data_IF_372771912700
#
_entry.id   IF_372771912700
#
_cell.length_a   1.000
_cell.length_b   1.000
_cell.length_c   1.000
_cell.angle_alpha   90.00
_cell.angle_beta   90.00
_cell.angle_gamma   90.00
#
_symmetry.space_group_name_H-M   'P 1'
#
loop_
_entity.id
_entity.type
_entity.pdbx_description
1 polymer ?
#
# COMPACT_ATOMS: atom_id res chain seq x y z
N UNK A 1 38.83 -3.98 2.75
CA UNK A 1 37.54 -3.41 3.43
C UNK A 1 36.40 -3.96 1.59
N UNK A 2 35.59 -4.67 2.05
CA UNK A 2 34.84 -5.38 0.62
C UNK A 2 33.41 -4.82 0.41
N UNK A 3 33.48 -3.89 -0.84
CA UNK A 3 31.88 -3.29 -0.36
C UNK A 3 31.81 -4.14 -1.30
N UNK A 4 30.55 -5.02 -0.57
CA UNK A 4 29.77 -5.83 -1.01
C UNK A 4 28.67 -4.91 -2.14
N UNK A 5 28.38 -5.02 -3.44
CA UNK A 5 27.74 -4.79 -4.43
C UNK A 5 26.89 -5.69 -4.58
N UNK A 6 25.27 -5.22 -4.32
CA UNK A 6 24.31 -6.01 -4.20
C UNK A 6 24.15 -6.97 -5.41
N UNK A 7 24.07 -7.92 -5.25
CA UNK A 7 23.56 -8.86 -6.62
C UNK A 7 21.82 -8.88 -6.90
N UNK A 8 21.31 -8.11 -8.15
CA UNK A 8 19.99 -7.96 -8.31
C UNK A 8 19.71 -9.20 -8.96
N UNK A 9 19.12 -9.69 -8.85
CA UNK A 9 17.88 -10.84 -9.20
C UNK A 9 16.50 -10.35 -10.11
N UNK A 10 16.75 -10.28 -10.95
CA UNK A 10 15.72 -10.02 -11.98
C UNK A 10 14.58 -11.16 -12.39
N UNK A 11 13.91 -11.74 -10.88
CA UNK A 11 12.40 -12.03 -11.10
C UNK A 11 10.94 -11.50 -11.88
N UNK A 12 10.83 -11.84 -13.14
CA UNK A 12 9.71 -11.65 -13.58
C UNK A 12 8.78 -12.64 -13.56
N UNK A 13 7.68 -12.40 -12.96
CA UNK A 13 6.47 -13.28 -13.40
C UNK A 13 5.02 -12.56 -13.58
N UNK A 14 4.40 -12.99 -14.66
CA UNK A 14 3.47 -12.24 -15.20
C UNK A 14 2.27 -13.53 -15.76
N UNK A 15 0.90 -13.77 -14.68
CA UNK A 15 -0.39 -14.46 -15.12
C UNK A 15 -0.36 -15.69 -15.30
N UNK A 16 0.37 -16.44 -14.54
CA UNK A 16 0.24 -17.44 -14.68
C UNK A 16 0.91 -18.45 -13.29
N UNK A 17 -0.09 -19.02 -12.07
CA UNK A 17 -0.18 -19.39 -11.02
C UNK A 17 0.94 -20.29 -11.59
N UNK A 18 2.43 -20.57 -11.87
CA UNK A 18 3.82 -21.43 -11.67
C UNK A 18 3.81 -22.16 -10.23
N UNK A 19 3.05 -23.16 -10.26
CA UNK A 19 4.24 -23.83 -9.35
C UNK A 19 5.65 -23.84 -9.24
N UNK A 20 6.16 -23.31 -8.66
CA UNK A 20 7.72 -23.39 -8.25
C UNK A 20 8.00 -24.37 -7.71
N UNK A 21 8.44 -25.49 -8.89
CA UNK A 21 9.38 -26.67 -8.43
C UNK A 21 10.82 -26.76 -7.88
N UNK A 22 11.15 -25.59 -7.07
CA UNK A 22 12.37 -25.41 -6.41
C UNK A 22 12.88 -26.32 -5.71
N UNK A 23 13.68 -27.05 -5.92
CA UNK A 23 14.45 -27.88 -5.16
C UNK A 23 15.17 -27.34 -3.57
N UNK A 24 15.61 -28.42 -2.97
CA UNK A 24 15.84 -28.23 -1.59
C UNK A 24 16.89 -27.09 -1.59
N UNK A 25 18.20 -27.29 -2.11
CA UNK A 25 19.18 -25.80 -2.44
C UNK A 25 18.35 -24.66 -2.38
N UNK A 26 17.58 -24.29 -3.76
CA UNK A 26 16.75 -23.31 -3.97
C UNK A 26 15.65 -22.75 -2.50
N UNK A 27 15.15 -23.76 -2.39
CA UNK A 27 14.27 -23.89 -1.18
C UNK A 27 14.66 -22.80 0.27
N UNK A 28 16.34 -23.54 0.44
CA UNK A 28 16.90 -22.99 1.52
C UNK A 28 17.11 -21.83 1.30
N UNK A 29 17.96 -21.19 0.43
CA UNK A 29 18.24 -20.39 0.00
C UNK A 29 17.07 -18.61 -0.16
N UNK A 30 16.13 -19.33 -0.68
CA UNK A 30 14.74 -18.69 -0.43
C UNK A 30 14.66 -18.26 0.78
N UNK A 31 14.53 -19.08 1.71
CA UNK A 31 14.04 -18.95 3.01
C UNK A 31 15.56 -17.90 4.04
N UNK A 32 16.77 -18.16 3.20
CA UNK A 32 17.84 -17.84 3.90
C UNK A 32 17.45 -16.33 3.49
N UNK A 33 17.10 -15.89 2.31
CA UNK A 33 16.96 -14.51 1.98
C UNK A 33 15.88 -13.66 2.42
N UNK A 34 15.02 -14.78 2.56
CA UNK A 34 13.54 -13.97 2.98
C UNK A 34 14.06 -14.06 4.95
N UNK A 35 14.46 -14.22 5.44
CA UNK A 35 14.60 -14.44 7.06
C UNK A 35 16.25 -13.62 7.17
N UNK A 36 16.79 -13.22 6.33
CA UNK A 36 17.75 -12.18 6.57
C UNK A 36 17.34 -11.03 6.95
N UNK A 37 18.15 -10.83 8.17
CA UNK A 37 17.20 -9.20 9.38
C UNK A 37 17.90 -8.08 7.91
N UNK A 38 18.95 -8.11 8.05
CA UNK A 38 19.46 -7.41 7.20
C UNK A 38 19.46 -6.99 5.40
N UNK A 39 18.48 -7.43 4.91
CA UNK A 39 18.13 -7.63 3.56
C UNK A 39 16.50 -6.69 3.57
N UNK A 40 16.29 -6.28 2.77
CA UNK A 40 14.79 -5.83 2.05
C UNK A 40 14.42 -6.14 1.02
N UNK A 41 13.00 -6.89 0.60
CA UNK A 41 13.06 -7.23 -0.35
C UNK A 41 11.62 -6.38 -1.08
N UNK A 42 11.55 -5.98 -2.30
CA UNK A 42 10.47 -4.58 -2.08
C UNK A 42 10.13 -4.49 -3.96
N UNK A 43 9.16 -4.73 -4.34
CA UNK A 43 8.90 -4.33 -5.67
C UNK A 43 9.40 -3.34 -5.98
N UNK A 44 10.16 -3.03 -7.34
CA UNK A 44 10.62 -2.05 -8.02
C UNK A 44 9.26 -0.84 -8.82
N UNK A 45 9.44 0.06 -8.49
CA UNK A 45 8.48 1.06 -8.85
C UNK A 45 7.98 0.82 -10.54
N UNK A 46 8.76 0.31 -11.12
CA UNK A 46 8.92 0.45 -12.88
C UNK A 46 9.43 -0.94 -13.36
N UNK A 47 8.07 -1.79 -13.88
CA UNK A 47 8.92 -2.72 -14.42
C UNK A 47 8.58 -4.38 -13.91
N UNK A 48 7.69 -4.29 -13.09
CA UNK A 48 7.33 -5.56 -12.67
C UNK A 48 8.78 -6.49 -12.17
N UNK A 49 9.81 -5.81 -11.31
CA UNK A 49 11.29 -6.49 -10.85
C UNK A 49 10.81 -6.60 -9.49
N UNK A 50 12.06 -7.24 -9.09
CA UNK A 50 11.99 -7.48 -7.52
C UNK A 50 13.24 -6.70 -6.80
N UNK A 51 13.41 -5.93 -6.11
CA UNK A 51 14.43 -5.21 -5.74
C UNK A 51 14.91 -5.89 -4.12
N UNK A 52 16.04 -6.23 -3.97
CA UNK A 52 16.56 -6.89 -3.23
C UNK A 52 18.13 -5.77 -2.12
N UNK A 53 17.26 -5.11 -1.40
CA UNK A 53 18.96 -4.01 -1.19
C UNK A 53 19.28 -4.33 0.65
N UNK A 54 20.30 -3.32 0.68
CA UNK A 54 20.59 -3.48 2.34
C UNK A 54 19.00 -2.77 3.10
N UNK A 55 18.57 -3.06 4.02
CA UNK A 55 17.94 -2.11 5.21
C UNK A 55 18.32 -0.99 5.01
N UNK A 56 19.52 -1.00 5.64
CA UNK A 56 19.93 0.62 6.32
C UNK A 56 19.76 1.67 4.73
N UNK A 57 20.42 1.46 3.85
CA UNK A 57 19.77 2.29 2.18
C UNK A 57 18.23 2.18 2.03
N UNK A 58 17.84 1.09 2.49
CA UNK A 58 15.91 1.55 2.24
C UNK A 58 15.57 2.27 3.08
N UNK A 59 15.73 2.45 4.86
CA UNK A 59 15.31 3.49 5.61
C UNK A 59 15.42 4.59 5.30
N UNK A 60 17.11 4.84 4.77
CA UNK A 60 17.86 6.31 4.50
C UNK A 60 16.38 6.60 3.49
N UNK A 61 16.48 6.01 2.02
CA UNK A 61 15.23 6.65 1.43
C UNK A 61 14.14 7.01 1.29
N UNK A 62 13.87 6.03 2.33
CA UNK A 62 12.10 6.69 2.94
C UNK A 62 12.64 8.06 3.93
N UNK A 63 13.80 7.97 4.93
CA UNK A 63 14.06 9.21 5.70
C UNK A 63 14.51 10.19 4.68
N UNK A 64 14.53 9.87 3.60
CA UNK A 64 15.24 11.09 2.82
C UNK A 64 13.89 11.95 2.25
N UNK A 65 12.33 11.11 2.26
CA UNK A 65 11.04 12.02 2.11
C UNK A 65 10.77 12.55 3.14
N UNK A 66 11.21 11.85 4.36
CA UNK A 66 10.52 12.36 5.45
C UNK A 66 11.32 13.46 6.30
N UNK A 67 12.71 13.47 5.42
CA UNK A 67 12.95 14.90 6.49
C UNK A 67 12.58 16.31 5.36
N UNK A 68 11.58 16.15 4.28
CA UNK A 68 11.31 17.12 3.71
C UNK A 68 10.06 17.80 4.42
N UNK A 69 10.40 18.88 5.42
CA UNK A 69 9.63 19.75 6.15
C UNK A 69 8.52 20.83 5.50
N UNK A 70 8.80 20.66 4.18
CA UNK A 70 7.66 21.55 2.80
C UNK A 70 6.69 20.62 3.14
N UNK A 71 6.61 18.97 2.95
CA UNK A 71 5.53 18.38 2.38
C UNK A 71 4.98 17.38 4.17
N UNK A 72 6.24 16.80 5.19
CA UNK A 72 5.82 16.13 6.09
C UNK A 72 6.37 17.36 7.07
N UNK A 73 5.29 16.96 8.47
CA UNK A 73 5.09 17.65 9.65
C UNK A 73 5.48 16.33 10.61
N UNK A 74 6.52 16.56 11.65
CA UNK A 74 6.43 15.37 12.82
C UNK A 74 5.58 15.61 13.62
N UNK A 75 4.35 14.85 13.97
CA UNK A 75 3.69 14.98 15.08
C UNK A 75 4.00 14.16 16.36
N UNK A 76 3.80 14.93 17.26
CA UNK A 76 4.11 14.89 18.90
C UNK A 76 3.57 14.13 19.51
N UNK A 77 2.10 13.20 19.32
CA UNK A 77 1.31 12.51 19.69
C UNK A 77 0.33 11.55 18.66
N UNK A 78 -0.18 10.57 18.68
CA UNK A 78 -0.94 9.33 17.75
C UNK A 78 -2.48 10.44 17.76
N UNK A 79 -2.17 11.22 16.47
CA UNK A 79 -3.37 11.57 16.54
C UNK A 79 -5.04 10.48 16.00
N UNK A 80 -5.02 9.49 15.79
CA UNK A 80 -5.79 8.71 15.64
C UNK A 80 -7.57 8.95 16.29
N UNK A 81 -7.41 8.64 17.74
CA UNK A 81 -8.52 9.05 18.56
C UNK A 81 -9.41 10.10 18.01
N UNK A 82 -8.70 10.83 17.45
CA UNK A 82 -8.97 12.87 17.34
C UNK A 82 -9.31 12.50 15.65
N UNK A 83 -8.53 11.73 15.09
CA UNK A 83 -9.86 11.67 13.53
C UNK A 83 -10.82 10.43 13.60
N UNK A 84 -10.53 9.71 13.95
CA UNK A 84 -11.97 8.44 14.48
C UNK A 84 -13.05 9.97 15.10
N UNK A 85 -12.89 10.40 16.12
CA UNK A 85 -14.05 11.61 16.56
C UNK A 85 -14.41 12.20 15.25
N UNK A 86 -13.59 13.00 14.67
CA UNK A 86 -13.65 13.97 13.43
C UNK A 86 -14.45 13.24 12.55
N UNK A 87 -14.07 12.15 12.44
CA UNK A 87 -15.20 10.85 11.31
C UNK A 87 -16.57 10.63 11.72
N UNK A 88 -16.42 10.66 13.26
CA UNK A 88 -17.84 10.17 13.45
C UNK A 88 -18.50 11.39 13.89
N UNK A 89 -17.95 12.13 13.76
CA UNK A 89 -18.98 13.70 13.71
C UNK A 89 -18.98 14.09 12.12
N UNK A 90 -18.47 13.98 11.45
CA UNK A 90 -19.02 14.38 9.79
C UNK A 90 -20.28 13.44 9.84
N UNK A 91 -20.45 11.87 10.19
CA UNK A 91 -21.49 10.43 9.82
C UNK A 91 -22.36 10.47 10.37
N UNK A 92 -22.10 11.43 11.83
CA UNK A 92 -23.56 10.87 12.83
C UNK A 92 -24.92 11.64 12.18
N UNK A 93 -24.46 13.37 11.46
CA UNK A 93 -25.54 13.83 11.07
C UNK A 93 -25.70 13.26 9.69
N UNK A 94 -25.63 12.65 8.98
CA UNK A 94 -26.13 11.50 7.96
C UNK A 94 -26.71 10.41 8.24
N UNK A 95 -26.68 10.07 9.14
CA UNK A 95 -27.11 8.68 9.90
C UNK A 95 -28.54 9.49 10.78
N UNK A 96 -28.33 10.88 11.37
CA UNK A 96 -29.72 11.38 11.94
C UNK A 96 -30.84 12.07 10.79
N UNK A 97 -30.24 12.78 10.05
CA UNK A 97 -30.88 12.83 8.75
C UNK A 97 -31.73 11.82 8.02
N UNK A 98 -31.05 10.73 7.93
CA UNK A 98 -31.39 9.92 7.39
C UNK A 98 -30.63 9.38 5.77
N UNK A 99 -30.11 10.20 5.71
CA UNK A 99 -28.98 10.25 4.57
C UNK A 99 -28.28 8.85 3.89
N UNK A 100 -27.79 8.21 5.28
CA UNK A 100 -27.58 6.59 5.23
C UNK A 100 -28.28 5.79 6.70
N UNK A 101 -28.09 4.55 6.14
CA UNK A 101 -28.47 3.63 6.70
C UNK A 101 -28.06 3.25 8.23
N UNK A 102 -28.20 2.90 9.13
CA UNK A 102 -27.57 2.24 10.45
C UNK A 102 -26.65 1.37 10.08
N UNK A 103 -27.02 0.33 9.42
CA UNK A 103 -25.50 -0.34 8.58
C UNK A 103 -24.27 -0.08 7.45
N UNK A 104 -24.71 1.22 6.83
CA UNK A 104 -23.59 1.84 6.48
C UNK A 104 -22.93 2.04 7.37
N UNK A 105 -23.66 2.99 8.19
CA UNK A 105 -22.83 4.34 9.37
C UNK A 105 -22.03 3.00 10.27
N UNK A 106 -22.56 1.53 10.64
CA UNK A 106 -21.36 0.35 10.90
C UNK A 106 -20.50 0.32 10.36
N UNK A 107 -20.52 0.45 9.02
CA UNK A 107 -19.86 -0.14 8.06
C UNK A 107 -18.83 1.21 8.11
N UNK A 108 -18.82 2.28 7.85
CA UNK A 108 -18.26 3.15 7.27
C UNK A 108 -17.40 3.50 8.84
N UNK A 109 -18.05 3.52 10.10
CA UNK A 109 -17.29 3.74 11.37
C UNK A 109 -16.92 2.42 12.08
N UNK A 110 -15.33 2.25 11.68
CA UNK A 110 -14.96 1.18 12.22
C UNK A 110 -15.40 0.86 13.80
N UNK A 111 -15.39 -0.26 14.65
CA UNK A 111 -15.81 -0.80 15.52
C UNK A 111 -14.65 -1.24 16.21
N UNK A 112 -13.51 -1.14 15.70
CA UNK A 112 -12.45 -1.64 16.18
C UNK A 112 -11.70 -0.04 15.99
N UNK A 113 -10.17 -0.06 16.62
CA UNK A 113 -9.06 0.71 16.40
C UNK A 113 -8.45 0.57 15.18
N UNK A 114 -8.70 1.34 13.68
CA UNK A 114 -7.54 1.43 12.89
C UNK A 114 -6.46 1.79 12.77
N UNK A 115 -5.67 0.38 11.93
CA UNK A 115 -4.00 0.86 12.37
C UNK A 115 -4.00 2.11 11.54
N UNK A 116 -2.50 2.27 12.52
CA UNK A 116 -1.96 3.57 11.90
C UNK A 116 -1.28 3.29 10.13
N UNK A 117 -1.61 3.98 9.92
CA UNK A 117 -1.20 4.39 7.82
C UNK A 117 0.20 3.93 7.91
N UNK A 118 0.83 3.54 7.13
CA UNK A 118 2.46 2.86 7.63
C UNK A 118 2.96 3.49 6.18
N UNK A 119 4.20 4.51 5.84
CA UNK A 119 4.56 4.62 4.48
C UNK A 119 5.82 3.45 4.80
N UNK A 120 5.72 3.52 3.39
CA UNK A 120 7.11 2.77 2.52
C UNK A 120 7.19 3.24 1.21
N UNK A 121 8.73 2.94 0.57
CA UNK A 121 9.11 3.69 -0.95
C UNK A 121 8.95 2.20 -1.56
N UNK A 122 8.48 2.18 -3.15
CA UNK A 122 9.02 1.26 -3.65
C UNK A 122 10.18 2.13 -4.64
N UNK A 123 11.18 1.32 -4.62
CA UNK A 123 12.60 1.51 -5.59
C UNK A 123 12.47 2.04 -6.61
N UNK A 124 12.96 3.20 -7.34
CA UNK A 124 12.81 3.56 -8.68
C UNK A 124 14.68 3.52 -9.39
N UNK A 125 14.45 2.26 -9.38
CA UNK A 125 15.95 1.39 -10.09
C UNK A 125 16.21 1.66 -11.55
N UNK A 126 15.08 2.27 -12.44
CA UNK A 126 15.08 2.43 -13.33
C UNK A 126 15.93 3.79 -13.63
N UNK A 127 15.67 4.76 -12.35
CA UNK A 127 16.49 6.01 -12.37
C UNK A 127 17.95 5.65 -12.24
N UNK A 128 18.54 5.10 -11.53
CA UNK A 128 19.53 5.08 -10.80
C UNK A 128 19.49 3.24 -9.99
N UNK A 129 20.78 2.57 -10.70
CA UNK A 129 20.74 1.24 -10.21
C UNK A 129 21.13 1.10 -8.69
N UNK A 130 22.28 1.81 -8.78
CA UNK A 130 23.23 1.66 -7.44
C UNK A 130 22.63 2.31 -6.19
N UNK A 131 22.18 3.49 -6.46
CA UNK A 131 21.23 4.65 -5.55
C UNK A 131 20.16 4.99 -6.02
N UNK A 132 19.31 4.13 -6.04
CA UNK A 132 17.53 4.23 -6.16
C UNK A 132 17.27 5.53 -5.38
N UNK A 133 16.15 6.11 -5.91
CA UNK A 133 15.06 7.28 -5.27
C UNK A 133 13.62 6.25 -4.96
N UNK A 134 13.27 6.67 -3.64
CA UNK A 134 12.22 5.85 -3.33
C UNK A 134 10.44 6.84 -3.89
N UNK A 135 10.38 5.81 -4.58
CA UNK A 135 8.30 6.27 -4.45
C UNK A 135 7.59 5.97 -3.04
N UNK A 136 7.14 7.23 -2.12
CA UNK A 136 6.73 7.41 -1.20
C UNK A 136 5.07 6.61 -1.62
N UNK A 137 4.74 5.66 -0.83
CA UNK A 137 3.24 5.24 -0.92
C UNK A 137 2.80 4.86 1.45
N UNK A 138 1.81 5.19 0.90
CA UNK A 138 1.20 5.41 2.11
C UNK A 138 0.15 4.55 2.22
N UNK A 139 0.17 3.21 3.42
CA UNK A 139 -0.82 2.34 3.19
C UNK A 139 -2.02 2.73 3.86
N UNK A 140 -3.55 2.43 3.22
CA UNK A 140 -4.56 3.01 3.31
C UNK A 140 -5.18 1.44 4.20
N UNK A 141 -4.30 0.63 4.27
CA UNK A 141 -5.62 -0.67 4.80
C UNK A 141 -5.50 -0.61 6.30
N UNK A 142 -6.08 -1.21 6.72
CA UNK A 142 -6.93 -1.13 7.83
C UNK A 142 -6.81 0.85 8.31
N UNK A 143 -6.53 1.58 8.08
CA UNK A 143 -6.88 2.91 8.37
C UNK A 143 -8.12 3.67 8.20
N UNK A 144 -8.35 4.71 9.02
CA UNK A 144 -9.42 5.38 9.50
C UNK A 144 -10.25 5.77 8.52
N UNK A 145 -9.69 6.37 7.12
CA UNK A 145 -10.28 6.31 6.01
C UNK A 145 -10.95 5.03 5.12
N UNK A 146 -10.25 3.78 4.92
CA UNK A 146 -10.71 3.36 4.60
C UNK A 146 -11.80 2.78 3.76
N UNK A 147 -12.76 2.50 5.15
CA UNK A 147 -13.97 2.01 4.97
C UNK A 147 -15.02 3.57 4.28
N UNK A 148 -14.67 4.29 4.77
CA UNK A 148 -15.43 5.64 4.07
C UNK A 148 -15.33 5.83 2.69
N UNK A 149 -13.31 5.68 2.20
CA UNK A 149 -13.32 5.46 1.34
C UNK A 149 -13.92 4.84 -0.10
N UNK A 150 -13.71 3.18 0.31
CA UNK A 150 -14.65 2.32 -0.03
C UNK A 150 -16.41 2.41 -0.09
N UNK A 151 -16.63 3.18 0.94
CA UNK A 151 -18.15 3.33 0.72
C UNK A 151 -18.35 4.26 0.05
N UNK A 152 -17.39 5.79 0.11
CA UNK A 152 -17.61 6.75 -1.51
C UNK A 152 -17.87 6.00 -2.64
N UNK A 153 -16.39 4.94 -3.20
CA UNK A 153 -16.29 4.62 -4.17
C UNK A 153 -17.71 3.92 -4.64
N UNK A 154 -18.61 2.89 -3.73
CA UNK A 154 -19.63 2.20 -4.03
C UNK A 154 -20.76 3.46 -4.61
N UNK A 155 -20.53 4.27 -3.92
CA UNK A 155 -21.34 5.74 -4.48
C UNK A 155 -20.97 6.14 -5.49
N UNK A 156 -20.08 5.98 -5.99
CA UNK A 156 -19.81 6.94 -6.76
C UNK A 156 -19.50 6.25 -8.28
N UNK A 157 -18.93 4.85 -8.38
CA UNK A 157 -18.45 4.07 -9.16
C UNK A 157 -19.68 3.80 -9.94
N UNK A 158 -20.93 3.50 -9.83
CA UNK A 158 -22.40 4.00 -11.01
C UNK A 158 -22.44 4.89 -11.40
N UNK A 159 -21.69 6.14 -11.32
CA UNK A 159 -22.06 7.45 -11.42
C UNK A 159 -20.89 7.72 -12.77
N UNK A 160 -19.59 7.07 -12.20
CA UNK A 160 -18.62 7.23 -13.25
C UNK A 160 -18.68 6.67 -14.55
N UNK A 161 -19.34 4.91 -14.37
CA UNK A 161 -19.61 4.03 -15.52
C UNK A 161 -20.66 4.92 -16.25
N UNK A 162 -21.74 6.01 -15.77
CA UNK A 162 -22.22 6.46 -16.85
C UNK A 162 -22.15 7.28 -17.76
N UNK A 163 -20.66 8.03 -17.37
CA UNK A 163 -19.87 9.28 -18.06
C UNK A 163 -19.28 8.24 -19.25
N UNK A 164 -19.17 8.65 -20.42
CA UNK A 164 -18.20 8.15 -21.28
C UNK A 164 -17.03 8.19 -21.44
N UNK A 165 -16.47 7.21 -20.58
CA UNK A 165 -15.19 7.11 -19.95
C UNK A 165 -14.06 6.51 -21.17
N UNK A 166 -12.95 7.13 -20.84
CA UNK A 166 -11.74 6.61 -21.83
C UNK A 166 -11.68 4.77 -21.08
N UNK A 167 -11.67 4.12 -22.19
CA UNK A 167 -11.51 2.55 -22.09
C UNK A 167 -10.50 2.13 -21.41
N UNK A 168 -9.69 3.30 -20.73
CA UNK A 168 -8.17 2.59 -19.69
C UNK A 168 -9.08 2.49 -18.33
N UNK A 169 -10.18 3.47 -17.93
CA UNK A 169 -11.26 3.55 -16.67
C UNK A 169 -11.85 2.79 -16.61
N UNK A 170 -12.76 1.97 -17.83
CA UNK A 170 -13.47 1.16 -18.01
C UNK A 170 -13.53 -0.55 -17.62
N UNK A 171 -12.08 -0.82 -17.85
CA UNK A 171 -11.10 -1.69 -17.33
C UNK A 171 -10.80 -2.03 -15.90
N UNK A 172 -10.56 -0.80 -15.25
CA UNK A 172 -10.32 -1.01 -14.05
C UNK A 172 -11.56 -0.96 -13.41
N UNK A 173 -12.30 -0.83 -13.53
CA UNK A 173 -13.85 -0.55 -12.96
C UNK A 173 -14.60 -1.87 -12.87
N UNK A 174 -14.33 -2.40 -13.64
CA UNK A 174 -15.07 -3.98 -14.64
C UNK A 174 -14.01 -4.75 -13.21
N UNK A 175 -13.24 -4.92 -12.62
CA UNK A 175 -12.87 -6.17 -11.39
C UNK A 175 -13.61 -6.15 -10.62
N UNK A 176 -14.42 -7.82 -10.56
CA UNK A 176 -15.40 -7.94 -9.49
C UNK A 176 -14.62 -8.03 -7.92
N UNK A 177 -14.74 -7.35 -7.58
CA UNK A 177 -14.30 -6.84 -6.10
C UNK A 177 -14.25 -8.36 -5.33
N UNK A 178 -12.72 -8.85 -4.70
CA UNK A 178 -12.74 -9.77 -4.45
C UNK A 178 -13.32 -10.39 -2.87
N UNK A 179 -14.25 -10.85 -3.44
CA UNK A 179 -14.74 -11.52 -1.81
C UNK A 179 -14.03 -12.96 -1.43
N UNK A 180 -13.28 -12.82 -0.49
CA UNK A 180 -12.69 -13.60 -0.15
C UNK A 180 -13.15 -14.28 1.14
N UNK A 181 -14.20 -15.02 0.81
CA UNK A 181 -15.00 -16.01 1.62
C UNK A 181 -14.38 -17.20 1.59
N UNK A 182 -13.81 -17.42 2.97
CA UNK A 182 -12.59 -18.69 2.78
C UNK A 182 -11.82 -18.60 4.28
#
# INVERSE_FOLDING_TARGET
>A
ATKRTGVMIKLHIYGKRLELHLNEPERRALKELTTAADLIIKPSDKGGNVVLMDKEQYLEMCMEHLRDTQAYQKLTKDPSSQFLNELKSIITPALDNRIITQDEFKFILPHLMPTIATLYCLPKVHKNINKPSGRPIVSGNGSITERSSKYLEKLLHPIVLRQSLPGLLERQLNVPGGDTQG
#
